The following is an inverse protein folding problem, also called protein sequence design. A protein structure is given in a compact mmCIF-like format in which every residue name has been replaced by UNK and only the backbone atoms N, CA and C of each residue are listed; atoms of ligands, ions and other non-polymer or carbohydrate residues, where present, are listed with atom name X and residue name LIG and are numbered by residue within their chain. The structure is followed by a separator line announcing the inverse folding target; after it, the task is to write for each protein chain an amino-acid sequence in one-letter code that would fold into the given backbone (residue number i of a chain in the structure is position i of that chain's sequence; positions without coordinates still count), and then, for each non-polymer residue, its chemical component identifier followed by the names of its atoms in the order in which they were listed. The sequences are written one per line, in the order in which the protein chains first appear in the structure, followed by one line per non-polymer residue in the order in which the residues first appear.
data_IF_002559720109
#
_entry.id   IF_002559720109
#
_cell.length_a   1.000
_cell.length_b   1.000
_cell.length_c   1.000
_cell.angle_alpha   90.00
_cell.angle_beta   90.00
_cell.angle_gamma   90.00
#
_symmetry.space_group_name_H-M   'P 1'
#
loop_
_entity.id
_entity.type
_entity.pdbx_description
1 polymer ?
#
# COMPACT_ATOMS: atom_id res chain seq x y z
N UNK A 1 -20.54 12.74 6.16
CA UNK A 1 -19.24 12.71 5.78
C UNK A 1 -19.71 13.24 4.47
N UNK A 2 -18.52 13.93 3.52
CA UNK A 2 -18.41 14.35 2.30
C UNK A 2 -16.97 13.80 1.67
N UNK A 3 -17.39 13.75 0.72
CA UNK A 3 -16.22 13.41 -0.30
C UNK A 3 -15.54 14.23 -1.36
N UNK A 4 -14.44 14.36 -1.65
CA UNK A 4 -13.68 14.87 -3.17
C UNK A 4 -12.46 14.53 -3.19
N UNK A 5 -12.08 13.60 -4.76
CA UNK A 5 -11.43 13.62 -5.41
C UNK A 5 -10.49 14.86 -6.32
N UNK A 6 -9.30 14.79 -5.96
CA UNK A 6 -8.40 15.87 -6.40
C UNK A 6 -7.06 15.31 -6.77
N UNK A 7 -6.48 16.07 -8.07
CA UNK A 7 -5.36 15.69 -8.52
C UNK A 7 -4.17 16.18 -9.03
N UNK A 8 -2.77 16.27 -9.29
CA UNK A 8 -1.94 17.41 -9.75
C UNK A 8 -0.50 16.84 -9.59
N UNK A 9 0.24 17.27 -10.65
CA UNK A 9 1.53 17.16 -10.91
C UNK A 9 2.88 18.01 -10.01
N UNK A 10 2.20 18.96 -9.74
CA UNK A 10 2.79 19.68 -8.83
C UNK A 10 2.12 20.20 -7.39
N UNK A 11 2.97 20.90 -6.61
CA UNK A 11 2.62 21.26 -4.98
C UNK A 11 1.26 22.20 -5.38
N UNK A 12 1.52 23.17 -6.16
CA UNK A 12 0.89 24.27 -6.83
C UNK A 12 -0.13 23.99 -7.30
N UNK A 13 -0.29 23.19 -8.44
CA UNK A 13 -1.70 22.62 -8.50
C UNK A 13 -2.95 21.70 -7.88
N UNK A 14 -1.62 21.25 -6.79
CA UNK A 14 -2.66 20.95 -5.39
C UNK A 14 -3.39 21.78 -4.43
N UNK A 15 -2.48 23.29 -4.54
CA UNK A 15 -3.14 24.11 -3.81
C UNK A 15 -4.10 24.40 -4.36
N UNK A 16 -4.33 25.21 -6.11
CA UNK A 16 -5.13 25.20 -6.79
C UNK A 16 -6.49 24.39 -6.41
N UNK A 17 -6.30 23.25 -6.67
CA UNK A 17 -7.19 22.29 -6.95
C UNK A 17 -7.99 21.96 -5.15
N UNK A 18 -7.20 22.28 -4.26
CA UNK A 18 -7.74 22.60 -3.01
C UNK A 18 -8.77 23.54 -2.53
N UNK A 19 -8.12 24.60 -3.31
CA UNK A 19 -8.76 25.72 -3.13
C UNK A 19 -10.23 25.64 -3.15
N UNK A 20 -10.35 24.53 -5.03
CA UNK A 20 -11.15 24.86 -6.09
C UNK A 20 -12.38 24.28 -5.65
N UNK A 21 -12.12 22.96 -4.72
CA UNK A 21 -12.87 21.88 -4.10
C UNK A 21 -13.26 22.74 -2.92
N UNK A 22 -12.89 23.59 -2.02
CA UNK A 22 -13.38 24.00 -0.87
C UNK A 22 -14.36 25.20 -0.86
N UNK A 23 -14.54 25.63 -2.62
CA UNK A 23 -15.47 26.60 -2.78
C UNK A 23 -17.10 26.81 -2.73
N UNK A 24 -17.51 25.84 -2.63
CA UNK A 24 -18.73 24.89 -2.33
C UNK A 24 -19.46 24.96 -0.54
N UNK A 25 -18.19 25.56 0.68
CA UNK A 25 -17.71 25.09 1.85
C UNK A 25 -18.07 23.75 1.99
N UNK A 26 -16.92 22.74 1.29
CA UNK A 26 -16.41 21.96 1.58
C UNK A 26 -15.62 21.83 2.50
N UNK A 27 -15.43 21.50 3.83
CA UNK A 27 -14.14 21.77 4.99
C UNK A 27 -13.77 20.22 4.90
N UNK A 28 -12.80 19.61 4.24
CA UNK A 28 -11.83 18.37 4.88
C UNK A 28 -10.87 18.44 5.74
N UNK A 29 -10.91 17.29 6.66
CA UNK A 29 -10.30 16.94 7.76
C UNK A 29 -9.20 15.98 7.20
N UNK A 30 -9.43 15.38 6.77
CA UNK A 30 -8.43 14.18 6.45
C UNK A 30 -8.34 13.57 4.69
N UNK A 31 -6.98 13.86 4.11
CA UNK A 31 -6.61 13.55 3.05
C UNK A 31 -6.07 11.86 2.98
N UNK A 32 -6.39 11.47 2.15
CA UNK A 32 -5.71 9.76 1.50
C UNK A 32 -5.03 10.41 0.21
N UNK A 33 -3.60 10.05 0.32
CA UNK A 33 -2.77 10.81 -0.85
C UNK A 33 -2.14 9.09 -1.23
N UNK A 34 -2.59 8.75 -2.62
CA UNK A 34 -1.47 8.44 -3.77
C UNK A 34 -0.57 8.84 -3.98
N UNK A 35 1.08 8.98 -4.59
CA UNK A 35 2.01 9.66 -5.16
C UNK A 35 2.95 9.35 -5.39
N UNK A 36 3.20 9.76 -6.76
CA UNK A 36 4.95 9.49 -7.64
C UNK A 36 6.21 9.46 -6.51
N UNK A 37 6.87 9.13 -6.02
CA UNK A 37 7.90 8.54 -5.64
C UNK A 37 9.13 9.44 -6.15
N UNK A 38 8.83 10.60 -6.86
CA UNK A 38 9.39 11.60 -7.76
C UNK A 38 8.88 12.72 -6.72
N UNK A 39 7.28 12.94 -6.48
CA UNK A 39 6.78 14.05 -6.42
C UNK A 39 7.04 14.17 -5.04
N UNK A 40 7.47 15.54 -4.32
CA UNK A 40 7.75 15.99 -3.03
C UNK A 40 6.65 15.88 -2.22
N UNK A 41 6.71 14.26 -1.47
CA UNK A 41 5.85 14.26 0.18
C UNK A 41 5.67 15.25 0.74
N UNK A 42 6.94 15.92 1.08
CA UNK A 42 7.37 16.82 2.30
C UNK A 42 6.21 17.76 2.42
N UNK A 43 6.89 18.89 0.87
CA UNK A 43 5.56 19.74 0.74
C UNK A 43 3.92 19.32 0.55
N UNK A 44 4.02 18.64 0.01
CA UNK A 44 2.55 18.54 0.26
C UNK A 44 1.78 17.76 1.70
N UNK A 45 2.83 17.20 2.48
CA UNK A 45 2.33 17.32 4.00
C UNK A 45 2.16 18.80 4.47
N UNK A 46 2.99 19.57 4.22
CA UNK A 46 3.00 20.49 5.36
C UNK A 46 2.05 21.69 4.43
N UNK A 47 1.43 21.57 2.87
CA UNK A 47 0.90 22.49 2.13
C UNK A 47 -0.95 21.82 2.83
N UNK A 48 -1.07 20.32 3.10
CA UNK A 48 -2.15 19.88 3.56
C UNK A 48 -2.43 19.93 5.25
N UNK A 49 -1.23 20.06 6.08
CA UNK A 49 -1.22 20.19 7.65
C UNK A 49 -1.63 22.16 7.71
N UNK A 50 -0.84 23.07 6.98
CA UNK A 50 -1.48 23.82 6.73
C UNK A 50 -2.67 24.47 6.94
N UNK A 51 -3.82 23.34 5.77
CA UNK A 51 -4.74 23.60 5.89
C UNK A 51 -6.01 22.84 6.93
N UNK A 52 -4.76 22.75 7.87
CA UNK A 52 -5.79 21.82 9.21
C UNK A 52 -5.92 20.53 8.32
N UNK A 53 -5.22 19.93 7.24
CA UNK A 53 -6.39 18.38 7.22
C UNK A 53 -4.80 17.38 7.55
N UNK A 54 -5.47 16.43 8.16
CA UNK A 54 -4.98 15.26 8.40
C UNK A 54 -4.23 14.40 6.75
N UNK A 55 -2.83 13.91 7.00
CA UNK A 55 -2.46 13.00 5.71
C UNK A 55 -2.61 11.67 6.61
N UNK A 56 -2.81 10.61 5.47
CA UNK A 56 -2.74 9.48 5.39
C UNK A 56 -2.28 9.40 3.97
N UNK A 57 -1.25 8.74 3.66
CA UNK A 57 -0.30 8.79 2.21
C UNK A 57 1.11 7.41 2.30
N UNK A 58 0.96 7.36 0.69
CA UNK A 58 2.01 5.97 0.53
C UNK A 58 2.40 6.82 -1.02
N UNK A 59 3.45 6.13 -1.53
CA UNK A 59 3.92 6.66 -3.12
C UNK A 59 3.71 5.23 -3.31
N UNK A 60 3.31 5.44 -4.72
CA UNK A 60 2.21 4.22 -5.86
C UNK A 60 2.93 3.96 -6.80
N UNK A 61 2.66 3.19 -7.64
CA UNK A 61 3.06 2.50 -8.85
C UNK A 61 1.89 3.02 -10.38
N UNK A 62 1.75 4.19 -10.38
CA UNK A 62 0.68 4.79 -11.45
C UNK A 62 -0.66 5.32 -9.81
N UNK A 63 -1.40 6.29 -10.64
CA UNK A 63 -2.27 7.32 -9.77
C UNK A 63 -3.37 7.22 -10.72
N UNK A 64 -4.91 7.36 -9.97
CA UNK A 64 -5.93 6.83 -11.12
C UNK A 64 -7.15 7.78 -9.75
N UNK A 65 -7.84 8.36 -10.86
CA UNK A 65 -9.35 9.01 -10.00
C UNK A 65 -10.12 9.42 -11.60
N UNK A 66 -11.43 8.54 -10.90
CA UNK A 66 -12.62 8.81 -11.48
C UNK A 66 -11.67 8.17 -13.04
N UNK A 67 -12.24 8.80 -14.57
CA UNK A 67 -11.68 8.00 -15.62
C UNK A 67 -10.41 8.51 -16.35
N UNK A 68 -9.44 9.11 -14.81
CA UNK A 68 -8.15 10.05 -15.13
C UNK A 68 -7.19 8.52 -14.60
N UNK A 69 -6.13 8.39 -15.27
CA UNK A 69 -4.59 7.64 -15.13
C UNK A 69 -3.67 8.11 -15.31
N UNK A 70 -2.24 8.19 -14.39
CA UNK A 70 -1.43 8.65 -14.68
C UNK A 70 -0.51 8.41 -14.19
N UNK A 71 1.00 8.39 -14.53
CA UNK A 71 2.16 7.82 -14.09
C UNK A 71 2.80 9.47 -13.60
N UNK A 72 3.26 9.38 -12.35
CA UNK A 72 4.21 10.54 -11.74
C UNK A 72 3.76 11.58 -11.33
N UNK A 73 2.03 11.67 -11.32
CA UNK A 73 1.49 12.29 -10.44
C UNK A 73 1.08 12.09 -9.11
N UNK A 74 0.28 13.16 -8.84
CA UNK A 74 -0.60 12.67 -7.44
C UNK A 74 -2.03 12.49 -7.18
N UNK A 75 -2.44 12.01 -6.96
CA UNK A 75 -4.26 11.79 -6.49
C UNK A 75 -4.41 12.00 -4.86
N UNK A 76 -5.45 12.35 -4.71
CA UNK A 76 -5.72 12.56 -2.90
C UNK A 76 -7.70 12.45 -3.31
N UNK A 77 -8.01 11.69 -2.09
CA UNK A 77 -9.40 11.33 -1.44
C UNK A 77 -9.14 12.48 -0.39
N UNK A 78 -10.21 13.53 -0.78
CA UNK A 78 -10.07 14.30 0.76
C UNK A 78 -11.48 14.16 0.98
N UNK A 79 -11.93 14.25 2.61
CA UNK A 79 -12.62 13.42 3.39
C UNK A 79 -13.35 15.08 4.26
N UNK A 80 -14.68 15.12 4.55
CA UNK A 80 -14.66 15.81 5.85
C UNK A 80 -15.34 14.65 6.41
N UNK A 81 -14.65 14.57 7.53
CA UNK A 81 -14.89 13.51 8.64
C UNK A 81 -14.50 13.94 10.28
N UNK A 82 -15.06 13.79 11.24
CA UNK A 82 -15.14 14.10 12.51
C UNK A 82 -13.51 13.37 13.07
N UNK A 83 -12.63 14.02 13.11
CA UNK A 83 -11.86 14.10 14.10
C UNK A 83 -11.88 12.63 15.33
N UNK A 84 -12.71 12.68 15.85
CA UNK A 84 -12.90 11.59 16.88
C UNK A 84 -13.33 10.19 16.61
N UNK A 85 -13.48 10.30 15.23
CA UNK A 85 -13.54 8.92 14.47
C UNK A 85 -12.75 8.29 13.58
N UNK A 86 -11.76 8.68 14.05
CA UNK A 86 -10.19 8.23 13.18
C UNK A 86 -8.98 8.41 13.82
N UNK A 87 -8.06 7.56 13.91
CA UNK A 87 -6.44 8.07 14.05
C UNK A 87 -5.78 7.48 12.96
N UNK A 88 -4.38 8.41 13.30
CA UNK A 88 -3.10 7.84 12.28
C UNK A 88 -2.15 7.46 13.15
N UNK A 89 -1.29 6.50 12.42
CA UNK A 89 -0.36 5.90 13.12
C UNK A 89 0.64 5.08 11.71
N UNK A 90 1.95 5.97 12.40
CA UNK A 90 3.35 5.30 11.64
C UNK A 90 4.16 4.49 12.42
N UNK A 91 4.11 2.95 12.06
CA UNK A 91 4.71 2.68 13.17
C UNK A 91 5.84 2.30 12.71
N UNK A 92 7.13 2.32 12.96
CA UNK A 92 8.31 1.91 12.27
C UNK A 92 8.92 0.74 12.78
N UNK A 93 9.49 0.21 11.21
CA UNK A 93 9.91 -1.36 11.64
C UNK A 93 11.24 -1.37 11.14
N UNK A 94 12.05 -0.47 10.92
CA UNK A 94 13.50 -0.33 10.74
C UNK A 94 14.46 -1.37 11.83
N UNK A 95 14.31 -0.99 13.11
CA UNK A 95 14.99 -1.97 14.13
C UNK A 95 14.04 -2.69 14.96
N UNK A 96 13.19 -3.64 14.49
CA UNK A 96 12.28 -4.24 14.85
C UNK A 96 11.40 -5.36 13.86
N UNK A 97 10.95 -6.34 14.26
CA UNK A 97 10.62 -7.29 13.46
C UNK A 97 9.47 -6.84 12.59
N UNK A 98 8.27 -7.69 11.67
CA UNK A 98 7.26 -7.33 11.24
C UNK A 98 6.48 -7.78 12.08
N UNK A 99 6.54 -8.23 13.28
CA UNK A 99 5.86 -9.25 14.17
C UNK A 99 5.32 -8.02 15.33
N UNK A 100 6.59 -7.76 15.45
CA UNK A 100 6.45 -6.32 16.59
C UNK A 100 5.75 -4.90 16.44
N UNK A 101 6.46 -4.80 15.27
CA UNK A 101 5.40 -3.50 14.46
C UNK A 101 3.81 -3.71 14.65
N UNK A 102 3.45 -4.74 13.81
CA UNK A 102 2.29 -5.29 13.67
C UNK A 102 1.56 -5.04 15.47
N UNK A 103 2.35 -5.84 16.11
CA UNK A 103 1.83 -5.88 17.35
C UNK A 103 1.33 -4.73 18.38
N UNK A 104 2.26 -3.64 17.98
CA UNK A 104 2.46 -2.69 18.49
C UNK A 104 1.65 -1.56 17.98
N UNK A 105 0.88 -1.71 16.62
CA UNK A 105 -0.11 -1.08 15.90
C UNK A 105 -1.57 -1.62 16.31
N UNK A 106 -1.59 -3.33 16.53
CA UNK A 106 -3.20 -3.61 17.31
C UNK A 106 -3.52 -3.03 18.22
N UNK A 107 -2.37 -3.14 19.50
CA UNK A 107 -2.31 -2.23 20.94
C UNK A 107 -2.74 -1.06 20.67
N UNK A 108 -2.20 -0.24 19.92
CA UNK A 108 -2.37 1.16 19.74
C UNK A 108 -3.43 1.94 19.06
N UNK A 109 -4.21 0.91 18.19
CA UNK A 109 -5.61 1.08 17.63
C UNK A 109 -6.94 0.52 18.58
N UNK A 110 -6.60 -0.80 19.84
CA UNK A 110 -7.40 -1.23 20.65
C UNK A 110 -7.31 -0.15 21.83
N UNK A 111 -6.08 0.68 22.11
CA UNK A 111 -6.64 1.91 22.98
C UNK A 111 -7.08 2.84 22.98
N UNK A 112 -7.38 3.46 21.44
CA UNK A 112 -7.94 4.20 20.84
C UNK A 112 -9.57 3.63 20.81
N UNK A 113 -10.25 2.75 19.81
CA UNK A 113 -11.34 2.61 19.52
C UNK A 113 -11.53 0.81 20.10
N UNK A 114 -12.68 0.85 20.37
CA UNK A 114 -13.49 -0.72 20.80
C UNK A 114 -13.75 -1.77 19.93
N UNK A 115 -13.62 -1.57 18.69
CA UNK A 115 -14.01 -1.83 17.49
C UNK A 115 -13.09 -1.23 16.19
N UNK A 116 -11.96 -1.37 16.12
CA UNK A 116 -11.10 -0.72 15.42
C UNK A 116 -11.19 -1.33 13.91
N UNK A 117 -11.46 -0.40 12.54
CA UNK A 117 -11.38 -1.23 11.12
C UNK A 117 -10.33 0.09 10.71
N UNK A 118 -9.03 -1.02 9.73
CA UNK A 118 -7.94 0.02 9.26
C UNK A 118 -8.13 0.47 7.75
N UNK A 119 -7.46 1.07 7.53
CA UNK A 119 -7.00 1.02 6.10
C UNK A 119 -5.53 1.49 6.60
N UNK A 120 -4.93 0.47 5.87
CA UNK A 120 -3.56 0.38 5.87
C UNK A 120 -2.84 0.05 4.83
N UNK A 121 -1.30 1.11 4.74
CA UNK A 121 0.24 0.83 3.96
C UNK A 121 1.12 0.43 4.70
N UNK A 122 2.06 -0.27 4.05
CA UNK A 122 3.03 -0.46 4.37
C UNK A 122 4.05 -0.31 3.02
N UNK A 123 5.63 0.32 3.69
CA UNK A 123 6.33 0.21 2.58
C UNK A 123 6.76 -1.55 1.61
N UNK A 124 6.70 -1.14 0.45
CA UNK A 124 6.75 -2.31 -0.60
C UNK A 124 7.91 -2.92 -0.90
N UNK A 125 9.02 -1.85 -0.87
CA UNK A 125 10.54 -2.52 -1.02
C UNK A 125 11.27 -1.38 -0.64
N UNK A 126 12.24 -1.95 0.07
CA UNK A 126 13.13 -1.13 1.10
C UNK A 126 14.44 -0.67 0.46
N UNK A 127 15.38 0.12 1.00
CA UNK A 127 16.66 0.97 -0.30
C UNK A 127 17.80 -0.30 -0.02
N UNK A 128 17.55 -1.31 0.38
CA UNK A 128 18.63 -2.93 0.37
C UNK A 128 18.28 -3.85 -0.47
N UNK A 129 16.68 -3.72 -0.66
CA UNK A 129 16.09 -4.18 -2.05
C UNK A 129 15.74 -5.42 -1.32
N UNK A 130 15.28 -5.45 0.02
CA UNK A 130 14.46 -6.80 0.63
C UNK A 130 12.92 -5.88 0.40
N UNK A 131 12.04 -6.70 0.80
CA UNK A 131 10.66 -6.69 0.14
C UNK A 131 9.80 -6.74 2.13
N UNK A 132 9.15 -6.12 2.11
CA UNK A 132 8.30 -6.06 3.74
C UNK A 132 7.14 -7.20 3.40
N UNK A 133 6.98 -8.10 4.78
CA UNK A 133 5.96 -9.28 4.86
C UNK A 133 4.85 -9.05 5.17
N UNK A 134 4.36 -8.55 3.89
CA UNK A 134 2.50 -8.06 4.37
C UNK A 134 1.52 -9.03 4.70
N UNK A 135 2.21 -10.28 4.48
CA UNK A 135 1.73 -11.82 5.10
C UNK A 135 2.09 -11.92 6.41
N UNK A 136 3.18 -11.65 7.14
CA UNK A 136 3.47 -11.67 8.26
C UNK A 136 2.30 -10.29 9.00
N UNK A 137 2.05 -9.62 8.37
CA UNK A 137 1.28 -7.98 9.17
C UNK A 137 -0.22 -8.61 9.54
N UNK A 138 -0.56 -9.21 7.96
CA UNK A 138 -2.08 -9.87 8.15
C UNK A 138 -2.15 -10.89 9.22
N UNK A 139 -1.35 -11.55 9.49
CA UNK A 139 -1.59 -13.07 10.28
C UNK A 139 -1.43 -12.47 11.53
N UNK A 140 -0.27 -11.39 12.29
CA UNK A 140 -0.76 -10.75 13.37
C UNK A 140 -1.73 -10.00 13.45
N UNK A 141 -2.21 -9.01 12.91
CA UNK A 141 -3.42 -8.60 13.24
C UNK A 141 -4.29 -9.26 13.01
N UNK A 142 -4.64 -10.64 12.40
CA UNK A 142 -5.90 -11.59 12.56
C UNK A 142 -5.93 -11.94 14.04
N UNK A 143 -4.58 -12.63 14.41
CA UNK A 143 -4.65 -13.23 15.55
C UNK A 143 -4.71 -12.15 16.94
N UNK A 144 -4.62 -11.18 16.43
CA UNK A 144 -4.82 -10.31 17.83
C UNK A 144 -5.79 -9.36 18.05
N UNK A 145 -6.56 -8.70 16.97
CA UNK A 145 -7.70 -8.64 16.66
C UNK A 145 -9.44 -9.16 16.23
N UNK A 146 -8.72 -10.98 15.74
CA UNK A 146 -9.54 -11.95 15.59
C UNK A 146 -10.51 -11.32 13.93
N UNK A 147 -10.77 -12.30 13.90
CA UNK A 147 -11.06 -12.50 12.05
C UNK A 147 -12.14 -11.60 11.44
N UNK A 148 -12.90 -11.20 12.47
CA UNK A 148 -13.82 -9.61 11.95
C UNK A 148 -13.58 -8.39 11.95
N UNK A 149 -12.47 -8.70 12.25
CA UNK A 149 -11.71 -7.14 12.05
C UNK A 149 -11.59 -6.96 10.97
N UNK A 150 -12.12 -5.34 10.21
CA UNK A 150 -11.79 -5.09 9.00
C UNK A 150 -11.01 -4.27 8.93
N UNK A 151 -9.95 -5.15 7.94
CA UNK A 151 -8.45 -4.21 7.40
C UNK A 151 -8.41 -4.06 6.05
N UNK A 152 -8.09 -3.11 5.10
CA UNK A 152 -8.03 -3.19 3.34
C UNK A 152 -6.65 -2.26 3.38
N UNK A 153 -5.57 -2.73 2.62
CA UNK A 153 -4.90 -1.99 1.86
C UNK A 153 -3.76 -2.41 1.22
N UNK A 154 -2.52 -1.65 1.16
CA UNK A 154 -1.69 -2.44 0.33
C UNK A 154 -0.22 -2.04 0.54
N UNK A 155 0.81 -3.08 -0.16
CA UNK A 155 2.12 -1.88 -0.29
C UNK A 155 2.59 -0.85 -1.27
N UNK A 156 3.07 -0.02 -0.68
CA UNK A 156 3.91 1.47 -1.19
C UNK A 156 4.59 0.82 -2.36
N UNK A 157 3.64 1.66 -3.38
CA UNK A 157 4.91 1.39 -4.87
C UNK A 157 6.11 2.76 -5.08
N UNK A 158 6.82 2.40 -5.82
CA UNK A 158 7.61 3.59 -6.50
C UNK A 158 8.07 4.00 -7.88
N UNK A 159 7.01 3.67 -8.81
CA UNK A 159 6.72 4.23 -10.21
C UNK A 159 7.82 2.26 -10.72
N UNK A 160 7.78 1.48 -9.83
CA UNK A 160 8.18 0.41 -10.55
C UNK A 160 9.79 0.67 -10.50
N UNK A 161 10.49 1.45 -9.77
CA UNK A 161 11.97 1.72 -9.94
C UNK A 161 12.35 0.39 -8.82
N UNK A 162 11.68 -0.24 -8.59
CA UNK A 162 12.41 -1.27 -7.28
C UNK A 162 13.23 -0.63 -6.02
N UNK A 163 13.47 0.59 -5.99
CA UNK A 163 14.55 1.02 -4.62
C UNK A 163 14.20 1.15 -3.39
N UNK A 164 12.78 1.93 -3.91
CA UNK A 164 12.23 2.40 -2.41
C UNK A 164 11.02 3.02 -2.28
N UNK A 165 10.12 2.63 -1.63
CA UNK A 165 8.84 3.15 -1.24
C UNK A 165 9.00 3.57 -0.05
N UNK A 166 7.45 4.56 0.34
CA UNK A 166 7.47 5.70 1.15
C UNK A 166 5.99 4.99 1.84
N UNK A 167 5.77 5.21 2.94
CA UNK A 167 4.25 5.51 3.66
C UNK A 167 4.71 6.76 4.53
N UNK A 168 3.65 8.16 4.63
CA UNK A 168 3.31 8.84 5.55
C UNK A 168 2.61 9.25 6.21
N UNK A 169 2.58 9.83 7.05
CA UNK A 169 1.06 10.96 8.00
C UNK A 169 1.12 11.74 7.79
N UNK A 170 0.58 12.98 7.92
CA UNK A 170 0.76 14.31 8.59
C UNK A 170 2.24 14.64 9.17
N UNK A 171 3.02 14.19 10.39
CA UNK A 171 4.07 14.16 10.29
C UNK A 171 5.94 14.01 10.10
N UNK A 172 4.93 12.56 9.96
CA UNK A 172 6.44 11.54 9.92
C UNK A 172 6.10 11.03 8.51
N UNK A 173 7.43 10.52 7.63
CA UNK A 173 7.19 9.73 6.60
C UNK A 173 8.49 9.06 6.81
N UNK A 174 8.19 7.57 6.17
CA UNK A 174 9.67 6.57 6.39
C UNK A 174 9.29 5.71 5.13
N UNK A 175 10.69 5.05 5.13
CA UNK A 175 10.90 4.21 4.15
C UNK A 175 10.79 2.31 4.63
N UNK A 176 10.11 2.13 5.76
CA UNK A 176 10.32 1.24 6.44
C UNK A 176 9.73 0.79 7.28
N UNK A 177 8.25 1.51 6.95
CA UNK A 177 7.13 1.34 8.35
C UNK A 177 5.82 0.94 7.74
N UNK A 178 5.15 0.58 8.60
CA UNK A 178 3.44 0.54 8.94
C UNK A 178 2.83 1.86 8.53
N UNK A 179 2.15 2.89 8.22
CA UNK A 179 0.83 3.66 8.14
C UNK A 179 -0.30 2.96 7.66
N UNK A 180 -0.89 3.59 9.07
CA UNK A 180 -2.47 3.26 9.25
C UNK A 180 -3.45 4.26 9.98
N UNK A 181 -4.53 4.68 8.86
CA UNK A 181 -5.49 4.94 8.95
C UNK A 181 -6.56 4.26 9.64
N UNK A 182 -6.90 4.41 10.85
CA UNK A 182 -7.84 3.48 12.07
C UNK A 182 -9.08 4.29 12.54
N UNK A 183 -10.22 3.66 11.95
CA UNK A 183 -11.62 3.81 12.38
C UNK A 183 -11.79 3.56 13.51
N UNK A 184 -13.19 4.13 13.91
CA UNK A 184 -13.99 3.76 15.01
C UNK A 184 -15.07 2.83 14.16
N UNK A 185 -14.68 1.88 14.37
CA UNK A 185 -15.98 0.65 14.03
C UNK A 185 -17.57 0.79 14.12
N UNK A 186 -17.46 1.24 15.29
CA UNK A 186 -19.05 1.49 15.96
C UNK A 186 -19.34 2.97 15.35
N UNK A 187 -18.56 3.64 14.34
CA UNK A 187 -19.68 4.76 13.96
C UNK A 187 -18.98 4.82 12.05
N UNK A 188 -18.08 4.23 11.69
CA UNK A 188 -17.39 4.45 10.86
C UNK A 188 -17.43 3.34 10.33
N UNK A 189 -18.36 2.34 9.04
CA UNK A 189 -17.67 1.25 8.30
C UNK A 189 -17.48 1.38 7.09
N UNK A 190 -16.09 0.85 7.11
CA UNK A 190 -15.45 0.11 5.90
C UNK A 190 -15.32 -0.78 5.24
N UNK A 191 -15.97 -0.80 3.82
CA UNK A 191 -16.29 -1.87 2.84
C UNK A 191 -14.91 -1.76 2.01
N UNK A 192 -14.74 -2.81 1.15
CA UNK A 192 -13.69 -3.32 -0.38
C UNK A 192 -14.03 -4.18 -0.22
N UNK A 193 -13.00 -4.61 -1.53
CA UNK A 193 -13.27 -5.35 -2.53
C UNK A 193 -11.40 -5.88 -2.90
N UNK A 194 -11.14 -6.70 -2.75
CA UNK A 194 -9.88 -7.09 -3.45
C UNK A 194 -9.75 -8.28 -4.74
N UNK A 195 -9.40 -7.67 -5.66
CA UNK A 195 -10.03 -8.35 -6.99
C UNK A 195 -8.83 -7.77 -7.97
N UNK A 196 -8.67 -9.11 -8.88
CA UNK A 196 -7.89 -8.33 -9.57
C UNK A 196 -8.22 -9.11 -11.40
N UNK A 197 -7.37 -8.51 -12.13
CA UNK A 197 -7.97 -8.94 -13.52
C UNK A 197 -7.42 -10.46 -14.57
N UNK A 198 -6.14 -11.38 -13.57
CA UNK A 198 -5.23 -12.28 -14.22
C UNK A 198 -6.31 -13.53 -13.80
N UNK A 199 -6.15 -14.58 -15.00
CA UNK A 199 -6.06 -15.53 -15.05
C UNK A 199 -5.56 -16.68 -15.05
N UNK A 200 -5.45 -18.39 -14.99
CA UNK A 200 -5.01 -19.17 -14.97
C UNK A 200 -4.73 -19.10 -15.90
N UNK A 201 -3.08 -19.36 -15.87
CA UNK A 201 -2.11 -19.97 -17.56
C UNK A 201 -1.88 -21.29 -17.28
N UNK A 202 -2.40 -22.32 -18.03
CA UNK A 202 -1.76 -23.66 -18.06
C UNK A 202 -3.20 -24.14 -16.73
N UNK A 203 -1.95 -25.73 -16.14
CA UNK A 203 -2.56 -26.49 -15.32
C UNK A 203 -2.05 -25.98 -13.92
N UNK A 204 -2.78 -26.06 -12.48
CA UNK A 204 -2.48 -26.06 -11.35
C UNK A 204 -1.17 -26.38 -11.07
N UNK A 205 0.20 -26.30 -10.12
CA UNK A 205 0.89 -26.96 -9.76
C UNK A 205 1.26 -26.92 -8.17
N UNK A 206 2.09 -28.02 -7.84
CA UNK A 206 2.21 -28.15 -6.15
C UNK A 206 3.74 -27.42 -6.15
N UNK A 207 3.63 -26.68 -4.99
CA UNK A 207 4.96 -25.64 -4.50
C UNK A 207 5.07 -26.74 -3.54
N UNK A 208 6.65 -27.07 -3.75
CA UNK A 208 7.17 -28.19 -3.04
C UNK A 208 7.90 -27.79 -2.41
N UNK A 209 8.77 -26.69 -1.72
CA UNK A 209 9.41 -26.03 -1.09
C UNK A 209 9.26 -24.41 -1.37
N UNK A 210 9.03 -23.47 0.25
CA UNK A 210 8.88 -22.01 0.09
C UNK A 210 9.05 -22.06 1.60
N UNK A 211 9.97 -20.87 2.05
CA UNK A 211 10.09 -19.83 2.88
C UNK A 211 9.37 -18.79 3.05
N UNK A 212 8.60 -18.21 4.10
CA UNK A 212 7.70 -17.31 3.39
C UNK A 212 7.57 -17.20 2.46
N UNK A 213 7.30 -15.90 1.65
CA UNK A 213 6.98 -15.79 0.42
C UNK A 213 7.61 -16.07 -0.75
N UNK A 214 8.97 -16.65 -0.24
CA UNK A 214 10.17 -17.23 -1.39
C UNK A 214 9.73 -18.68 -1.71
N UNK A 215 9.17 -18.74 -3.13
CA UNK A 215 9.33 -20.31 -3.87
C UNK A 215 10.33 -20.57 -4.11
N UNK A 216 11.20 -22.17 -4.13
CA UNK A 216 12.47 -22.70 -3.98
C UNK A 216 12.23 -23.48 -5.53
N UNK A 217 10.99 -24.36 -4.94
CA UNK A 217 10.44 -25.41 -6.16
C UNK A 217 9.41 -25.63 -6.26
N UNK A 218 8.91 -26.04 -7.50
CA UNK A 218 7.61 -26.56 -8.06
C UNK A 218 7.64 -27.91 -8.61
N UNK A 219 6.81 -28.90 -7.95
CA UNK A 219 6.79 -29.90 -8.67
C UNK A 219 7.90 -31.04 -8.39
N UNK A 220 9.11 -30.50 -7.42
CA UNK A 220 10.19 -31.20 -6.84
C UNK A 220 11.35 -30.46 -7.80
N UNK A 221 10.71 -29.46 -8.85
CA UNK A 221 11.91 -28.36 -9.69
C UNK A 221 12.56 -27.39 -9.37
N UNK A 222 13.09 -26.44 -10.12
CA UNK A 222 13.26 -25.31 -9.04
C UNK A 222 12.42 -24.60 -9.58
N UNK A 223 12.00 -23.63 -8.81
CA UNK A 223 10.72 -22.86 -9.39
C UNK A 223 10.88 -21.96 -10.43
N UNK A 224 12.15 -21.06 -10.62
CA UNK A 224 12.18 -20.24 -11.79
C UNK A 224 12.80 -21.24 -13.34
N UNK A 225 13.28 -22.41 -13.16
CA UNK A 225 13.26 -22.98 -14.29
C UNK A 225 11.46 -23.90 -14.78
N UNK A 226 11.19 -23.88 -13.64
CA UNK A 226 9.46 -24.16 -14.12
C UNK A 226 8.70 -23.04 -14.62
N UNK A 227 8.59 -21.73 -14.13
CA UNK A 227 8.40 -20.46 -14.70
C UNK A 227 8.87 -20.44 -15.89
N UNK A 228 9.76 -20.47 -16.26
CA UNK A 228 10.58 -20.27 -17.45
C UNK A 228 9.53 -21.20 -18.81
N UNK A 229 9.89 -22.36 -18.02
CA UNK A 229 9.30 -23.31 -18.83
C UNK A 229 8.15 -23.24 -19.66
N UNK A 230 7.13 -22.84 -18.64
CA UNK A 230 5.62 -22.78 -18.92
C UNK A 230 5.62 -21.26 -19.65
N UNK A 231 6.94 -20.72 -19.96
CA UNK A 231 6.21 -19.04 -20.43
C UNK A 231 6.75 -19.50 -21.83
N UNK A 232 7.73 -20.28 -22.26
CA UNK A 232 8.75 -20.88 -23.21
C UNK A 232 9.85 -20.31 -23.27
N UNK A 233 10.65 -19.52 -22.52
CA UNK A 233 11.32 -18.97 -22.68
C UNK A 233 12.59 -19.17 -21.39
N UNK A 234 13.20 -20.68 -21.32
CA UNK A 234 14.06 -20.92 -21.08
C UNK A 234 15.81 -20.82 -20.96
N UNK A 235 15.58 -20.08 -22.61
CA UNK A 235 16.65 -19.86 -23.17
C UNK A 235 17.28 -18.57 -22.76
N UNK A 236 16.28 -17.65 -21.93
CA UNK A 236 16.68 -16.50 -21.36
C UNK A 236 17.07 -16.46 -20.19
N UNK A 237 17.61 -17.48 -19.35
CA UNK A 237 17.74 -18.16 -18.10
C UNK A 237 19.27 -17.51 -18.19
N UNK A 238 19.72 -16.85 -17.46
CA UNK A 238 21.50 -16.17 -17.91
C UNK A 238 21.84 -15.08 -19.00
N UNK A 239 20.50 -14.60 -19.37
CA UNK A 239 20.61 -13.24 -20.27
C UNK A 239 20.94 -12.13 -19.18
N UNK A 240 22.09 -11.17 -19.47
CA UNK A 240 22.60 -10.16 -18.29
C UNK A 240 21.50 -9.55 -18.70
N UNK A 241 20.94 -8.90 -19.43
CA UNK A 241 19.85 -7.76 -19.46
C UNK A 241 18.38 -8.35 -18.93
N UNK A 242 18.41 -9.80 -18.95
CA UNK A 242 16.93 -10.21 -18.69
C UNK A 242 16.36 -10.12 -16.88
N UNK A 243 15.66 -9.33 -16.31
CA UNK A 243 15.23 -9.16 -14.89
C UNK A 243 13.81 -10.06 -15.06
N UNK A 244 14.16 -10.74 -14.66
CA UNK A 244 13.15 -12.71 -14.26
C UNK A 244 11.88 -10.92 -13.71
N UNK A 245 11.97 -10.61 -12.61
CA UNK A 245 10.63 -9.40 -11.96
C UNK A 245 10.37 -8.59 -13.18
N UNK A 246 10.78 -7.42 -13.58
CA UNK A 246 10.29 -6.46 -14.40
C UNK A 246 10.17 -7.18 -16.07
N UNK A 247 10.61 -8.00 -16.28
CA UNK A 247 10.11 -8.76 -17.29
C UNK A 247 9.22 -9.49 -17.58
N UNK A 248 9.33 -10.15 -16.14
CA UNK A 248 8.22 -11.59 -16.20
C UNK A 248 7.01 -11.46 -15.21
N UNK A 249 7.29 -11.64 -14.54
CA UNK A 249 6.43 -11.64 -12.94
C UNK A 249 5.38 -10.35 -12.62
N UNK A 250 5.75 -9.16 -12.98
CA UNK A 250 4.85 -8.78 -12.73
C UNK A 250 3.33 -9.01 -14.27
N UNK A 251 4.30 -9.38 -15.39
CA UNK A 251 2.87 -9.74 -16.40
C UNK A 251 2.80 -11.02 -15.84
N UNK A 252 2.89 -12.20 -15.49
CA UNK A 252 2.59 -13.16 -15.18
C UNK A 252 3.01 -13.71 -13.90
N UNK A 253 2.19 -13.27 -12.92
CA UNK A 253 1.85 -13.34 -11.35
C UNK A 253 1.94 -15.32 -10.99
N UNK A 254 2.39 -15.66 -9.98
CA UNK A 254 1.77 -16.65 -9.25
C UNK A 254 0.68 -17.00 -8.85
N UNK A 255 -0.57 -17.38 -9.08
CA UNK A 255 -1.71 -17.45 -8.36
C UNK A 255 -1.83 -18.55 -7.39
N UNK A 256 -1.93 -18.24 -6.16
CA UNK A 256 -2.00 -19.55 -5.32
C UNK A 256 -3.16 -19.95 -5.20
N UNK A 257 -3.47 -21.09 -4.55
CA UNK A 257 -5.24 -21.70 -3.94
C UNK A 257 -4.14 -21.71 -2.56
N UNK A 258 -5.20 -21.30 -1.67
CA UNK A 258 -5.09 -21.97 -0.37
C UNK A 258 -5.91 -22.92 -0.17
#
# INVERSE_FOLDING_TARGET
MRAKSIKGNSVEAIQVALQDCMLDGFQPTLAIVFISVKQDRKAISELLHQNQIDVFGCTSCGEFTGDHHSDGEMVMLLLDIDRQYYRLFLVEGKDTTVEAAASTLAEQALQQFRSPTFLLSCTGVFADGEYFDGDTLVRVLVDQLGRDCVFFGGMAGDDWEIKNSYVFTTQEESGHAIAALVFDGDRVTLQGIATHGWKPLGLSRKVTKSIGSKIYSIDGQPAVEMYLKYLGMEKKNGDENFDLFKDLSIHFPFIARR
#
